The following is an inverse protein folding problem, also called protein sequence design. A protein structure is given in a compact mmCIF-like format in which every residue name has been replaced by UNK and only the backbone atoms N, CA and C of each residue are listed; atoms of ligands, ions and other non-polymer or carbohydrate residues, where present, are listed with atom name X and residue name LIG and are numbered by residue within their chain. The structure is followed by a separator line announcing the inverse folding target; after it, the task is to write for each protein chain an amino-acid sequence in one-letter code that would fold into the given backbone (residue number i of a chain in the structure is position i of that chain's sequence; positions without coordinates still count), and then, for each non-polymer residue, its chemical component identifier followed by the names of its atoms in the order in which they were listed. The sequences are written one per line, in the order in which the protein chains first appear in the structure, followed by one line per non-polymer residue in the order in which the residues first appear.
data_IF_498907243906
#
_entry.id   IF_498907243906
#
_cell.length_a   1.000
_cell.length_b   1.000
_cell.length_c   1.000
_cell.angle_alpha   90.00
_cell.angle_beta   90.00
_cell.angle_gamma   90.00
#
_symmetry.space_group_name_H-M   'P 1'
#
loop_
_entity.id
_entity.type
_entity.pdbx_description
1 polymer ?
#
# COMPACT_ATOMS: atom_id res chain seq x y z
N UNK A 1 -6.51 -16.97 22.26
CA UNK A 1 -5.36 -16.62 21.27
C UNK A 1 -4.89 -16.41 20.35
N UNK A 2 -5.04 -14.63 20.30
CA UNK A 2 -3.55 -14.35 19.65
C UNK A 2 -3.41 -13.54 18.73
N UNK A 3 -3.75 -14.18 17.57
CA UNK A 3 -3.34 -14.24 16.09
C UNK A 3 -3.76 -12.66 15.73
N UNK A 4 -4.89 -11.74 16.32
CA UNK A 4 -5.06 -10.37 15.74
C UNK A 4 -4.55 -9.46 16.32
N UNK A 5 -3.87 -9.59 17.65
CA UNK A 5 -2.69 -8.68 18.30
C UNK A 5 -2.08 -7.40 17.11
N UNK A 6 -2.03 -6.68 16.77
CA UNK A 6 -1.36 -5.54 16.46
C UNK A 6 -0.15 -5.27 16.31
N UNK A 7 0.45 -5.73 18.07
CA UNK A 7 1.40 -6.37 18.32
C UNK A 7 2.68 -7.25 17.70
N UNK A 8 1.62 -8.72 17.04
CA UNK A 8 2.39 -9.54 16.42
C UNK A 8 2.80 -9.14 14.79
N UNK A 9 2.13 -8.12 14.45
CA UNK A 9 1.82 -8.06 12.52
C UNK A 9 3.16 -6.79 12.92
N UNK A 10 3.05 -6.21 13.74
CA UNK A 10 4.85 -4.89 14.07
C UNK A 10 5.78 -5.60 14.03
N UNK A 11 6.01 -6.88 15.05
CA UNK A 11 7.24 -8.11 15.15
C UNK A 11 6.98 -8.19 13.86
N UNK A 12 6.41 -8.70 13.25
CA UNK A 12 6.43 -9.70 11.82
C UNK A 12 7.07 -8.40 10.77
N UNK A 13 6.29 -7.49 10.54
CA UNK A 13 7.20 -6.48 9.89
C UNK A 13 8.19 -5.65 10.20
N UNK A 14 8.66 -6.02 11.76
CA UNK A 14 10.15 -5.90 11.54
C UNK A 14 11.32 -6.65 11.25
N UNK A 15 10.56 -7.94 11.57
CA UNK A 15 11.76 -9.41 10.65
C UNK A 15 11.71 -9.13 9.50
N UNK A 16 11.01 -8.94 8.80
CA UNK A 16 10.73 -8.76 7.26
C UNK A 16 11.13 -7.77 6.63
N UNK A 17 11.39 -6.21 7.68
CA UNK A 17 12.33 -5.51 6.90
C UNK A 17 13.50 -5.70 7.63
N UNK A 18 14.23 -6.35 8.24
CA UNK A 18 15.69 -6.73 8.48
C UNK A 18 16.47 -7.80 7.41
N UNK A 19 15.20 -8.72 7.00
CA UNK A 19 15.75 -9.59 6.23
C UNK A 19 15.37 -9.15 4.51
N UNK A 20 14.26 -7.91 4.15
CA UNK A 20 15.24 -7.42 3.09
C UNK A 20 15.71 -6.85 3.20
N UNK A 21 16.16 -5.87 4.39
CA UNK A 21 16.90 -4.80 4.47
C UNK A 21 16.01 -3.16 3.81
N UNK A 22 16.28 -2.28 4.66
CA UNK A 22 15.36 -1.01 4.42
C UNK A 22 15.46 -0.09 3.02
N UNK A 23 16.63 -0.35 2.05
CA UNK A 23 17.34 -0.53 0.84
C UNK A 23 16.57 -1.17 -0.38
N UNK A 24 16.18 -2.04 -0.04
CA UNK A 24 15.07 -2.78 -1.33
C UNK A 24 13.30 -2.77 -1.30
N UNK A 25 13.02 -2.10 0.03
CA UNK A 25 11.72 -1.64 0.08
C UNK A 25 10.98 -0.50 -0.15
N UNK A 26 12.37 0.43 -0.50
CA UNK A 26 11.19 1.44 -0.75
C UNK A 26 11.63 1.91 -2.34
N UNK A 27 12.37 1.19 -2.73
CA UNK A 27 12.80 0.66 -4.16
C UNK A 27 11.77 0.05 -5.31
N UNK A 28 10.98 -1.30 -4.28
CA UNK A 28 10.28 -1.71 -4.86
C UNK A 28 8.78 -1.50 -4.61
N UNK A 29 8.91 -0.52 -3.42
CA UNK A 29 7.30 0.43 -2.69
C UNK A 29 7.34 1.55 -3.71
N UNK A 30 8.41 2.32 -4.10
CA UNK A 30 7.90 3.39 -5.39
C UNK A 30 7.42 2.73 -6.12
N UNK A 31 8.35 1.97 -6.75
CA UNK A 31 7.34 0.88 -8.45
C UNK A 31 5.67 0.79 -8.23
N UNK A 32 5.71 -0.14 -7.19
CA UNK A 32 4.52 -0.86 -6.92
C UNK A 32 3.42 0.59 -6.15
N UNK A 33 3.70 1.61 -5.79
CA UNK A 33 3.24 3.10 -4.59
C UNK A 33 2.90 3.59 -6.19
N UNK A 34 3.32 3.97 -7.23
CA UNK A 34 3.57 4.51 -8.74
C UNK A 34 2.22 3.69 -9.49
N UNK A 35 2.16 2.36 -9.57
CA UNK A 35 1.02 1.60 -10.38
C UNK A 35 -0.27 1.66 -9.33
N UNK A 36 -0.43 1.21 -7.80
CA UNK A 36 -1.37 1.82 -7.17
C UNK A 36 -2.32 3.34 -7.10
N UNK A 37 -1.41 4.61 -7.86
CA UNK A 37 -1.68 5.81 -7.67
C UNK A 37 -2.00 6.06 -8.48
N UNK A 38 -1.82 5.89 -9.81
CA UNK A 38 -1.93 5.55 -11.18
C UNK A 38 -3.47 4.77 -11.07
N UNK A 39 -4.07 3.68 -10.59
CA UNK A 39 -4.98 2.93 -10.83
C UNK A 39 -5.89 3.82 -9.64
N UNK A 40 -5.46 4.36 -8.57
CA UNK A 40 -6.21 5.29 -7.36
C UNK A 40 -6.86 6.37 -8.30
N UNK A 41 -5.52 7.04 -9.13
CA UNK A 41 -6.45 8.23 -9.85
C UNK A 41 -7.45 8.15 -11.13
N UNK A 42 -7.02 6.98 -11.98
CA UNK A 42 -7.78 6.30 -13.05
C UNK A 42 -9.35 6.14 -12.50
N UNK A 43 -9.13 5.77 -11.15
CA UNK A 43 -10.81 5.10 -10.85
C UNK A 43 -11.78 6.15 -10.08
N UNK A 44 -11.02 6.93 -9.64
CA UNK A 44 -11.59 8.01 -9.06
C UNK A 44 -11.71 8.85 -10.15
N UNK A 45 -11.16 9.49 -11.11
CA UNK A 45 -11.47 10.07 -12.31
C UNK A 45 -12.93 9.83 -13.13
N UNK A 46 -12.77 8.47 -13.35
CA UNK A 46 -14.15 7.20 -13.66
C UNK A 46 -15.22 7.68 -12.96
N UNK A 47 -15.26 7.45 -11.54
CA UNK A 47 -16.38 8.40 -10.24
C UNK A 47 -16.62 9.68 -10.36
N UNK A 48 -15.88 10.60 -10.74
CA UNK A 48 -16.27 12.28 -10.87
C UNK A 48 -16.68 12.47 -11.89
N UNK A 49 -16.94 11.48 -12.86
CA UNK A 49 -17.71 12.01 -14.29
C UNK A 49 -18.96 11.89 -14.44
N UNK A 50 -19.49 11.40 -13.55
CA UNK A 50 -21.17 10.41 -13.12
C UNK A 50 -22.03 11.29 -12.15
N UNK A 51 -21.33 12.93 -11.81
CA UNK A 51 -21.74 13.56 -10.71
C UNK A 51 -22.08 14.56 -11.24
N UNK A 52 -21.67 15.30 -12.20
CA UNK A 52 -21.85 17.02 -12.82
C UNK A 52 -23.06 17.32 -14.21
N UNK A 53 -23.52 16.13 -14.11
CA UNK A 53 -25.06 15.53 -15.38
C UNK A 53 -26.11 15.05 -14.73
N UNK A 54 -26.39 15.70 -13.63
CA UNK A 54 -27.93 15.08 -12.98
C UNK A 54 -28.52 16.38 -12.27
#
# INVERSE_FOLDING_TARGET
MGALSIWHWLLVLVIVLLIFGTKKLPNIGQDLGGAVRGFKEGTNKAHSHDGDNA
#
